data_IF_760073119941
#
_entry.id   IF_760073119941
#
_cell.length_a   1.000
_cell.length_b   1.000
_cell.length_c   1.000
_cell.angle_alpha   90.00
_cell.angle_beta   90.00
_cell.angle_gamma   90.00
#
_symmetry.space_group_name_H-M   'P 1'
#
loop_
_entity.id
_entity.type
_entity.pdbx_description
1 polymer ?
#
# COMPACT_ATOMS: atom_id res chain seq x y z
N UNK A 1 -29.55 8.58 -2.46
CA UNK A 1 -27.50 8.74 -1.64
C UNK A 1 -26.90 8.32 -2.97
N UNK A 2 -26.42 6.92 -3.22
CA UNK A 2 -26.10 6.93 -3.99
C UNK A 2 -26.13 7.46 -5.71
N UNK A 3 -26.96 7.87 -6.17
CA UNK A 3 -27.20 8.57 -7.65
C UNK A 3 -27.42 9.96 -7.11
N UNK A 4 -27.66 10.42 -6.25
CA UNK A 4 -27.47 12.01 -5.69
C UNK A 4 -26.33 12.33 -5.07
N UNK A 5 -25.49 11.27 -4.93
CA UNK A 5 -24.54 11.68 -4.50
C UNK A 5 -23.40 11.96 -6.16
N UNK A 6 -23.44 11.28 -6.69
CA UNK A 6 -23.31 11.43 -7.98
C UNK A 6 -23.78 12.37 -9.21
N UNK A 7 -24.05 12.63 -9.13
CA UNK A 7 -24.94 13.90 -9.65
C UNK A 7 -25.83 13.59 -10.71
N UNK A 8 -26.48 12.35 -10.28
CA UNK A 8 -27.68 11.76 -11.18
C UNK A 8 -27.59 10.87 -11.79
N UNK A 9 -26.32 10.22 -11.98
CA UNK A 9 -25.48 8.65 -12.87
C UNK A 9 -26.41 7.71 -11.90
N UNK A 10 -26.61 6.39 -13.15
CA UNK A 10 -27.10 5.27 -12.62
C UNK A 10 -26.05 4.49 -12.21
N UNK A 11 -26.20 4.01 -11.05
CA UNK A 11 -25.30 2.63 -10.62
C UNK A 11 -25.36 1.89 -11.70
N UNK A 12 -24.45 0.96 -11.63
CA UNK A 12 -24.82 -0.14 -13.18
C UNK A 12 -24.72 -1.62 -11.73
N UNK A 13 -26.20 -2.45 -12.68
CA UNK A 13 -26.80 -3.49 -11.52
C UNK A 13 -27.17 -4.43 -13.04
N UNK A 14 -26.00 -4.63 -13.62
CA UNK A 14 -25.92 -5.79 -14.65
C UNK A 14 -25.11 -6.97 -14.08
N UNK A 15 -25.07 -7.14 -12.71
CA UNK A 15 -24.24 -8.11 -12.78
C UNK A 15 -24.76 -8.60 -11.48
N UNK A 16 -24.87 -9.39 -10.39
CA UNK A 16 -25.69 -10.21 -9.17
C UNK A 16 -24.17 -9.70 -8.43
N UNK A 17 -25.03 -8.63 -7.61
CA UNK A 17 -23.70 -8.22 -6.64
C UNK A 17 -22.83 -9.35 -5.81
N UNK A 18 -23.67 -10.78 -5.36
CA UNK A 18 -23.12 -11.76 -4.66
C UNK A 18 -21.94 -12.22 -5.74
N UNK A 19 -22.04 -12.29 -6.98
CA UNK A 19 -21.46 -13.03 -7.43
C UNK A 19 -19.89 -12.14 -8.24
N UNK A 20 -20.31 -11.44 -8.23
CA UNK A 20 -19.33 -10.42 -9.46
C UNK A 20 -18.09 -9.86 -8.88
N UNK A 21 -17.70 -10.66 -7.35
CA UNK A 21 -16.22 -10.63 -6.91
C UNK A 21 -15.33 -12.38 -7.21
N UNK A 22 -16.39 -13.06 -7.26
CA UNK A 22 -16.38 -14.15 -7.78
C UNK A 22 -15.10 -14.35 -9.28
N UNK A 23 -16.35 -14.01 -10.04
CA UNK A 23 -16.15 -13.36 -11.63
C UNK A 23 -15.01 -12.37 -12.01
N UNK A 24 -14.45 -11.58 -11.23
CA UNK A 24 -13.43 -11.10 -11.44
C UNK A 24 -12.23 -11.78 -11.09
N UNK A 25 -12.27 -12.15 -9.99
CA UNK A 25 -11.16 -13.13 -9.06
C UNK A 25 -10.88 -13.78 -10.37
N UNK A 26 -12.19 -15.07 -10.44
CA UNK A 26 -11.70 -15.98 -11.70
C UNK A 26 -11.06 -15.25 -13.02
N UNK A 27 -11.73 -14.08 -13.44
CA UNK A 27 -11.04 -13.41 -14.64
C UNK A 27 -9.56 -12.97 -14.70
N UNK A 28 -9.07 -12.46 -13.61
CA UNK A 28 -8.12 -12.00 -13.13
C UNK A 28 -7.25 -13.28 -12.84
N UNK A 29 -7.37 -14.13 -12.03
CA UNK A 29 -6.95 -15.24 -11.98
C UNK A 29 -6.20 -16.16 -13.45
N UNK A 30 -7.45 -15.76 -14.15
CA UNK A 30 -6.80 -16.35 -15.39
C UNK A 30 -6.05 -15.45 -16.74
N UNK A 31 -6.02 -14.13 -16.33
CA UNK A 31 -4.89 -13.23 -16.81
C UNK A 31 -3.65 -13.62 -16.70
N UNK A 32 -3.64 -13.64 -15.25
CA UNK A 32 -2.31 -13.81 -14.45
C UNK A 32 -1.72 -15.18 -14.67
N UNK A 33 -2.54 -16.19 -15.08
CA UNK A 33 -1.57 -17.33 -15.03
C UNK A 33 -1.57 -17.61 -16.56
N UNK A 34 -1.92 -16.82 -17.06
CA UNK A 34 -1.31 -16.75 -19.31
C UNK A 34 -1.90 -17.97 -19.40
N UNK A 35 -3.22 -18.63 -18.73
CA UNK A 35 -4.51 -19.73 -19.52
C UNK A 35 -5.15 -19.21 -20.25
N UNK A 36 -5.20 -17.60 -20.70
CA UNK A 36 -6.42 -17.12 -21.12
C UNK A 36 -6.08 -17.58 -23.05
N UNK A 37 -7.20 -18.64 -23.10
CA UNK A 37 -7.82 -19.13 -24.58
C UNK A 37 -7.86 -18.26 -25.59
N UNK A 38 -7.40 -18.52 -26.75
CA UNK A 38 -7.23 -17.65 -27.83
C UNK A 38 -8.35 -17.29 -28.26
N UNK A 39 -9.70 -18.92 -27.92
CA UNK A 39 -11.03 -17.10 -28.36
C UNK A 39 -11.66 -16.31 -27.35
N UNK A 40 -11.08 -16.35 -25.96
CA UNK A 40 -11.15 -15.76 -25.22
C UNK A 40 -10.63 -14.22 -25.90
N UNK A 41 -9.25 -14.42 -26.34
CA UNK A 41 -8.67 -13.43 -26.71
C UNK A 41 -8.96 -12.80 -28.28
N UNK A 42 -9.85 -13.74 -28.58
CA UNK A 42 -10.67 -12.91 -30.20
C UNK A 42 -12.17 -12.48 -30.11
N UNK A 43 -13.01 -12.58 -28.84
CA UNK A 43 -13.95 -12.15 -28.51
C UNK A 43 -14.14 -10.59 -27.95
N UNK A 44 -13.12 -10.37 -27.57
CA UNK A 44 -12.94 -9.50 -26.49
C UNK A 44 -12.07 -7.79 -27.22
N UNK A 45 -11.81 -8.65 -28.38
CA UNK A 45 -11.02 -7.61 -29.23
C UNK A 45 -9.81 -7.15 -28.32
N UNK A 46 -9.16 -8.10 -27.35
CA UNK A 46 -8.27 -7.47 -26.54
C UNK A 46 -6.70 -8.29 -26.55
N UNK A 47 -5.93 -7.29 -27.57
CA UNK A 47 -4.75 -7.53 -27.59
C UNK A 47 -3.90 -8.20 -26.11
N UNK A 48 -2.64 -8.63 -25.54
CA UNK A 48 -2.55 -9.30 -24.76
C UNK A 48 -2.08 -8.40 -23.46
N UNK A 49 -2.15 -7.14 -23.85
CA UNK A 49 -1.24 -6.45 -23.16
C UNK A 49 -2.57 -5.19 -22.54
N UNK A 50 -3.76 -4.98 -22.65
CA UNK A 50 -4.39 -4.04 -21.87
C UNK A 50 -5.46 -3.95 -20.69
N UNK A 51 -5.08 -5.65 -20.00
CA UNK A 51 -5.43 -5.58 -19.45
C UNK A 51 -4.56 -4.79 -17.89
N UNK A 52 -4.57 -3.72 -17.80
CA UNK A 52 -3.23 -2.92 -16.64
C UNK A 52 -4.27 -3.12 -15.22
N UNK A 53 -3.52 -4.28 -14.44
CA UNK A 53 -3.76 -4.24 -12.99
C UNK A 53 -2.82 -3.11 -12.29
N UNK A 54 -3.08 -1.79 -11.87
CA UNK A 54 -2.30 -1.14 -11.30
C UNK A 54 -3.05 -1.20 -9.73
N UNK A 55 -2.23 -2.30 -8.81
CA UNK A 55 -2.46 -2.05 -7.31
C UNK A 55 -1.89 -0.96 -6.44
N UNK A 56 -2.81 -0.82 -5.26
CA UNK A 56 -2.00 0.59 -4.82
C UNK A 56 -2.41 -0.17 -3.16
N UNK A 57 -1.58 0.12 -2.81
CA UNK A 57 -2.03 -0.25 -1.16
C UNK A 57 -2.88 1.21 -0.65
N UNK A 58 -3.92 0.65 0.24
CA UNK A 58 -4.42 1.94 0.61
C UNK A 58 -3.94 2.66 1.48
N UNK A 59 -3.26 2.26 2.28
CA UNK A 59 -2.76 3.41 3.67
C UNK A 59 -1.25 3.50 3.26
N UNK A 60 -0.66 4.85 3.97
CA UNK A 60 0.47 4.88 4.25
C UNK A 60 1.23 4.25 5.35
N UNK A 61 2.34 3.45 4.64
CA UNK A 61 3.73 3.23 5.47
C UNK A 61 4.64 4.07 5.90
N UNK A 62 4.63 4.32 7.27
CA UNK A 62 5.84 4.81 8.03
C UNK A 62 6.37 4.33 9.21
N UNK A 63 7.33 5.23 9.74
CA UNK A 63 7.97 5.02 11.08
C UNK A 63 7.85 5.51 12.15
N UNK A 64 8.13 5.40 13.37
CA UNK A 64 7.96 6.23 14.89
C UNK A 64 9.04 7.29 14.57
N UNK A 65 8.75 8.25 14.74
CA UNK A 65 9.98 9.22 15.50
C UNK A 65 9.96 9.83 16.92
N UNK A 66 11.01 10.43 17.05
CA UNK A 66 11.15 10.82 18.93
C UNK A 66 9.95 12.08 18.60
N UNK A 67 9.21 11.39 19.97
CA UNK A 67 7.73 12.18 20.74
C UNK A 67 6.40 11.60 20.02
N UNK A 68 6.53 9.98 18.93
CA UNK A 68 5.73 9.34 18.76
C UNK A 68 4.87 9.89 17.60
N UNK A 69 5.59 10.52 17.14
CA UNK A 69 4.97 10.79 15.56
C UNK A 69 5.10 9.82 14.22
N UNK A 70 4.20 9.93 14.04
CA UNK A 70 4.26 9.13 12.91
C UNK A 70 4.92 9.61 11.53
N UNK A 71 6.49 9.22 11.41
CA UNK A 71 6.79 10.19 9.79
C UNK A 71 6.52 8.99 8.71
N UNK A 72 5.49 9.65 7.87
CA UNK A 72 4.91 8.83 6.73
C UNK A 72 6.50 9.03 5.75
N UNK A 73 6.56 7.58 5.33
CA UNK A 73 7.78 7.08 3.90
C UNK A 73 7.52 6.73 2.87
N UNK A 74 6.24 6.11 2.96
CA UNK A 74 5.66 5.44 1.48
C UNK A 74 4.16 6.08 1.53
N UNK A 75 3.49 6.92 1.07
CA UNK A 75 2.25 7.30 0.67
C UNK A 75 1.64 6.07 -0.34
N UNK A 76 1.92 5.67 -0.77
CA UNK A 76 1.01 4.64 -2.23
C UNK A 76 2.38 3.21 -3.09
N UNK A 77 1.81 2.41 -2.59
CA UNK A 77 3.10 1.26 -3.34
C UNK A 77 2.05 0.96 -5.20
N UNK A 78 3.34 0.41 -5.76
CA UNK A 78 4.60 0.35 -5.82
C UNK A 78 5.61 1.40 -6.02
N UNK A 79 6.59 2.09 -4.76
CA UNK A 79 7.46 2.14 -4.60
C UNK A 79 8.26 2.26 -3.86
N UNK A 80 9.50 2.68 -4.28
CA UNK A 80 10.85 2.38 -3.15
C UNK A 80 11.02 4.20 -2.72
N UNK A 81 10.85 4.12 -1.57
CA UNK A 81 11.61 5.20 -0.88
C UNK A 81 12.08 5.22 0.33
N UNK A 82 13.46 6.20 0.47
CA UNK A 82 14.57 6.23 1.44
C UNK A 82 14.52 7.77 1.67
N UNK A 83 14.65 7.17 3.24
CA UNK A 83 14.71 9.16 4.07
C UNK A 83 16.06 8.39 5.10
N UNK A 84 16.79 9.68 5.10
CA UNK A 84 17.68 9.84 5.87
C UNK A 84 17.14 10.16 7.55
N UNK A 85 17.37 9.13 8.64
CA UNK A 85 17.08 9.64 9.78
C UNK A 85 18.43 9.94 10.70
N UNK A 86 18.84 10.69 11.32
CA UNK A 86 19.92 11.10 12.71
C UNK A 86 19.50 10.55 13.91
N UNK A 87 20.08 10.25 14.87
CA UNK A 87 20.24 9.79 16.42
C UNK A 87 19.47 11.07 17.27
N UNK A 88 18.78 10.48 17.95
CA UNK A 88 18.32 11.88 18.95
C UNK A 88 19.20 12.03 19.90
N UNK A 89 19.96 11.18 20.59
CA UNK A 89 21.06 11.60 21.81
C UNK A 89 22.38 11.59 21.17
N UNK A 90 23.14 12.52 22.04
CA UNK A 90 24.27 11.76 22.08
C UNK A 90 24.87 10.65 22.61
N UNK A 91 25.64 10.03 21.71
CA UNK A 91 26.35 8.48 22.23
C UNK A 91 25.21 7.72 22.09
N UNK A 92 24.17 7.54 21.01
CA UNK A 92 23.47 6.46 21.17
C UNK A 92 23.79 5.74 19.61
N UNK A 93 24.05 4.35 20.37
CA UNK A 93 24.84 3.27 19.87
C UNK A 93 23.64 2.35 19.18
N UNK A 94 22.15 2.40 19.47
CA UNK A 94 21.23 1.69 19.34
C UNK A 94 20.16 2.51 18.48
N UNK A 95 19.46 2.18 17.77
CA UNK A 95 17.93 2.72 17.11
C UNK A 95 16.91 1.90 16.94
N UNK A 96 15.48 2.08 17.62
CA UNK A 96 15.03 0.96 17.48
C UNK A 96 13.84 1.45 16.47
N UNK A 97 13.50 0.87 15.54
CA UNK A 97 12.57 1.31 14.37
C UNK A 97 11.70 0.52 14.07
N UNK A 98 10.47 1.15 14.71
CA UNK A 98 8.81 0.46 14.61
C UNK A 98 8.32 0.93 13.22
N UNK A 99 7.52 0.01 12.22
CA UNK A 99 6.69 0.56 11.32
C UNK A 99 5.40 0.35 11.45
N UNK A 100 4.83 1.08 11.18
CA UNK A 100 3.44 1.49 11.05
C UNK A 100 2.75 1.58 10.23
N UNK A 101 1.49 1.47 9.96
CA UNK A 101 -0.09 1.62 8.60
C UNK A 101 -1.08 2.90 9.38
N UNK A 102 -1.25 3.81 8.56
CA UNK A 102 -2.22 4.27 9.06
C UNK A 102 -1.10 6.11 9.50
N UNK A 103 -2.31 7.15 9.68
CA UNK A 103 -2.10 8.46 10.27
C UNK A 103 -1.94 8.90 11.03
N UNK A 104 -0.97 9.91 11.50
CA UNK A 104 -1.10 11.10 13.08
C UNK A 104 0.03 10.60 13.77
N UNK A 105 -0.88 9.21 14.82
CA UNK A 105 -0.46 9.39 16.04
C UNK A 105 -0.05 7.82 16.15
N UNK A 106 1.29 7.05 16.65
CA UNK A 106 1.27 5.65 16.63
C UNK A 106 1.18 5.27 17.42
N UNK A 107 0.52 5.89 18.58
CA UNK A 107 -0.50 5.11 19.46
C UNK A 107 -1.22 4.44 19.16
N UNK A 108 -2.21 5.01 17.97
CA UNK A 108 -3.10 4.65 17.54
C UNK A 108 -3.44 3.58 16.31
N UNK A 109 -2.14 3.49 15.68
CA UNK A 109 -2.14 3.07 14.34
C UNK A 109 -1.87 1.20 14.65
N UNK A 110 -1.88 0.27 13.93
CA UNK A 110 -1.66 -1.28 13.65
C UNK A 110 0.00 -1.07 13.68
N UNK A 111 0.61 -2.09 14.60
CA UNK A 111 2.14 -2.21 14.59
C UNK A 111 2.66 -3.08 13.35
N UNK A 112 3.19 -2.51 12.45
CA UNK A 112 3.70 -3.79 11.32
C UNK A 112 4.39 -5.01 11.91
N UNK A 113 5.81 -4.04 12.44
CA UNK A 113 6.87 -4.87 13.21
C UNK A 113 7.72 -3.67 13.87
N UNK A 114 8.77 -4.28 14.40
CA UNK A 114 9.87 -3.46 14.83
C UNK A 114 11.35 -4.51 14.68
N UNK A 115 12.38 -3.48 14.40
CA UNK A 115 13.37 -3.99 14.69
C UNK A 115 14.74 -2.71 15.17
N UNK A 116 15.66 -3.08 15.82
CA UNK A 116 16.72 -2.58 16.55
C UNK A 116 18.36 -2.79 15.38
N UNK A 117 18.50 -1.42 14.95
CA UNK A 117 19.53 -1.12 14.52
C UNK A 117 21.02 -0.92 15.61
N UNK A 118 21.61 -2.04 15.86
CA UNK A 118 22.43 -1.91 17.20
C UNK A 118 24.07 -1.42 16.54
N UNK A 119 25.35 -1.31 17.28
CA UNK A 119 26.53 -0.92 16.69
C UNK A 119 26.51 0.28 16.05
N UNK A 120 25.46 1.44 15.98
CA UNK A 120 26.38 2.83 15.89
C UNK A 120 27.51 3.22 16.83
N UNK A 121 28.65 3.83 16.06
CA UNK A 121 29.64 4.19 16.80
C UNK A 121 29.01 5.11 18.03
N UNK A 122 29.10 5.63 19.19
CA UNK A 122 29.20 6.77 19.74
C UNK A 122 29.79 8.53 19.03
N UNK A 123 28.85 8.62 19.03
CA UNK A 123 28.79 10.37 18.10
C UNK A 123 27.82 11.70 19.24
N UNK A 124 28.23 12.50 18.76
CA UNK A 124 27.58 13.54 19.09
C UNK A 124 25.91 14.07 18.60
N UNK A 125 25.09 13.70 19.29
CA UNK A 125 23.77 14.17 18.47
C UNK A 125 23.70 15.20 17.21
N UNK A 126 23.07 14.89 15.91
CA UNK A 126 23.24 16.04 14.78
C UNK A 126 22.27 16.90 15.21
N UNK A 127 23.31 18.22 14.66
CA UNK A 127 22.35 19.07 15.50
C UNK A 127 21.37 20.20 14.34
#
# INVERSE_FOLDING_TARGET
MLKDFFDGKEPNKGTNPDEVLAYTTAVQGGVLSGESGEETQKNLNLLKTDILLLDVAPLHLGIDTVGGVMTNIIPRIPTKKSQVFTTYQDQQTTVTINVYEEISMTKDNPELGNFQLTGLLPAPRWR
#
